data_IF_535093104535
#
_entry.id   IF_535093104535
#
_cell.length_a   1.000
_cell.length_b   1.000
_cell.length_c   1.000
_cell.angle_alpha   90.00
_cell.angle_beta   90.00
_cell.angle_gamma   90.00
#
_symmetry.space_group_name_H-M   'P 1'
#
loop_
_entity.id
_entity.type
_entity.pdbx_description
1 polymer ?
#
# COMPACT_ATOMS: atom_id res chain seq x y z
N UNK A 1 17.03 -10.54 -1.68
CA UNK A 1 16.03 -9.72 -1.73
C UNK A 1 15.43 -9.67 -0.39
N UNK A 2 15.10 -8.52 0.53
CA UNK A 2 14.10 -8.59 1.46
C UNK A 2 12.53 -9.27 0.66
N UNK A 3 11.92 -9.78 1.66
CA UNK A 3 10.40 -10.33 1.54
C UNK A 3 9.67 -8.97 0.89
N UNK A 4 9.08 -8.84 -0.38
CA UNK A 4 7.92 -7.82 -0.96
C UNK A 4 6.87 -8.00 0.17
N UNK A 5 6.47 -6.70 0.83
CA UNK A 5 5.20 -6.78 1.38
C UNK A 5 4.51 -6.36 0.29
N UNK A 6 2.37 -6.61 0.92
CA UNK A 6 1.45 -6.52 0.18
C UNK A 6 0.83 -5.94 0.77
N UNK A 7 0.07 -5.04 0.75
CA UNK A 7 -1.25 -3.96 1.39
C UNK A 7 -2.43 -3.54 0.49
N UNK A 8 -3.10 -2.50 0.93
CA UNK A 8 -3.97 -2.02 0.27
C UNK A 8 -3.97 -0.26 0.82
N UNK A 9 -4.40 0.62 -0.11
CA UNK A 9 -4.39 2.03 -0.01
C UNK A 9 -5.39 2.21 0.02
N UNK A 10 -6.49 2.18 0.71
CA UNK A 10 -8.11 2.65 1.01
C UNK A 10 -8.03 4.28 1.07
N UNK A 11 -8.17 5.12 0.18
CA UNK A 11 -8.74 6.23 -0.14
C UNK A 11 -9.84 5.93 -1.59
N UNK A 12 -11.03 5.24 -1.06
CA UNK A 12 -11.79 4.46 -2.14
C UNK A 12 -12.33 5.69 -3.11
N UNK A 13 -12.78 5.45 -3.63
CA UNK A 13 -13.41 6.50 -4.48
C UNK A 13 -15.18 5.70 -4.75
N UNK A 14 -15.75 5.75 -3.34
CA UNK A 14 -16.89 5.59 -3.60
C UNK A 14 -18.69 6.53 -4.37
N UNK A 15 -18.93 5.88 -4.96
CA UNK A 15 -19.97 7.00 -5.49
C UNK A 15 -21.21 7.56 -4.60
N UNK A 16 -21.04 8.83 -4.61
CA UNK A 16 -22.18 9.31 -3.85
C UNK A 16 -23.52 8.84 -3.76
N UNK A 17 -24.09 9.03 -2.75
CA UNK A 17 -25.74 8.67 -2.91
C UNK A 17 -26.02 7.25 -1.93
N UNK A 18 -25.13 6.53 -1.89
CA UNK A 18 -24.91 5.45 -1.39
C UNK A 18 -25.10 5.84 0.19
N UNK A 19 -25.67 4.48 1.21
CA UNK A 19 -25.46 4.77 2.04
C UNK A 19 -24.39 4.73 3.21
N UNK A 20 -23.37 5.76 3.82
CA UNK A 20 -22.04 5.88 4.59
C UNK A 20 -21.71 4.85 5.52
N UNK A 21 -22.78 4.56 6.27
CA UNK A 21 -22.33 3.90 7.38
C UNK A 21 -22.28 2.00 6.66
N UNK A 22 -22.69 1.68 5.69
CA UNK A 22 -22.67 0.76 4.80
C UNK A 22 -20.91 0.37 4.15
N UNK A 23 -21.01 1.69 3.22
CA UNK A 23 -19.40 2.09 2.87
C UNK A 23 -18.44 1.94 4.21
N UNK A 24 -18.40 2.50 5.23
CA UNK A 24 -17.48 2.37 6.11
C UNK A 24 -17.29 0.83 6.72
N UNK A 25 -18.54 0.67 7.02
CA UNK A 25 -18.68 -0.86 7.24
C UNK A 25 -17.67 -1.86 6.50
N UNK A 26 -17.99 -1.81 5.37
CA UNK A 26 -18.05 -2.81 4.26
C UNK A 26 -16.28 -2.49 4.09
N UNK A 27 -15.46 -1.37 3.95
CA UNK A 27 -14.01 -1.13 4.07
C UNK A 27 -13.15 -1.62 5.19
N UNK A 28 -14.12 -1.64 6.27
CA UNK A 28 -13.57 -1.98 7.47
C UNK A 28 -13.32 -3.63 7.86
N UNK A 29 -14.61 -4.37 7.33
CA UNK A 29 -14.60 -5.57 7.14
C UNK A 29 -13.52 -6.16 5.98
N UNK A 30 -13.33 -5.77 4.76
CA UNK A 30 -12.41 -5.58 3.74
C UNK A 30 -10.86 -5.71 4.26
N UNK A 31 -11.08 -4.72 5.00
CA UNK A 31 -9.46 -4.85 6.01
C UNK A 31 -9.11 -5.94 6.82
N UNK A 32 -10.10 -7.05 7.07
CA UNK A 32 -10.47 -8.39 8.16
C UNK A 32 -10.29 -9.47 7.27
N UNK A 33 -10.95 -8.93 5.92
CA UNK A 33 -10.73 -9.86 4.89
C UNK A 33 -9.11 -10.35 4.27
N UNK A 34 -8.62 -9.10 4.19
CA UNK A 34 -6.91 -8.93 3.39
C UNK A 34 -6.03 -9.79 4.72
N UNK A 35 -6.19 -9.10 5.92
CA UNK A 35 -5.56 -9.63 7.27
C UNK A 35 -5.73 -11.49 6.74
N UNK A 36 -6.97 -11.81 6.67
CA UNK A 36 -7.39 -13.75 6.41
C UNK A 36 -6.42 -14.49 5.19
N UNK A 37 -6.03 -13.43 3.93
CA UNK A 37 -5.55 -13.51 3.15
C UNK A 37 -4.21 -13.39 2.73
N UNK A 38 -3.22 -12.91 4.23
CA UNK A 38 -2.56 -12.29 4.69
C UNK A 38 -1.42 -11.25 3.88
N UNK A 39 -2.37 -10.47 3.79
CA UNK A 39 -1.49 -9.04 3.22
C UNK A 39 -1.09 -8.17 4.57
N UNK A 40 0.25 -7.52 4.04
CA UNK A 40 0.94 -6.76 5.38
C UNK A 40 0.43 -5.93 5.91
N UNK A 41 -0.03 -4.93 4.80
CA UNK A 41 -0.32 -3.66 5.65
C UNK A 41 -1.77 -3.33 4.73
N UNK A 42 -2.47 -2.38 5.41
CA UNK A 42 -4.04 -1.17 5.30
C UNK A 42 -3.75 0.37 5.80
N UNK A 43 -3.86 0.95 4.74
CA UNK A 43 -3.20 2.71 4.77
C UNK A 43 -5.50 3.19 4.26
N UNK A 44 -5.16 3.97 5.20
CA UNK A 44 -6.04 5.01 4.74
C UNK A 44 -6.30 6.38 4.89
N UNK A 45 -6.91 6.78 3.52
CA UNK A 45 -6.77 8.03 3.00
C UNK A 45 -7.42 9.03 4.09
N UNK A 46 -7.46 10.33 4.05
CA UNK A 46 -7.61 11.67 4.60
C UNK A 46 -8.44 12.32 3.61
N UNK A 47 -9.56 12.81 3.58
CA UNK A 47 -10.70 13.76 2.61
C UNK A 47 -11.29 14.47 3.72
N UNK A 48 -12.17 15.46 2.98
CA UNK A 48 -12.90 16.38 4.00
C UNK A 48 -13.67 16.97 2.69
N UNK A 49 -13.80 16.77 1.58
CA UNK A 49 -14.25 17.54 0.59
C UNK A 49 -14.56 16.56 -1.11
N UNK A 50 -15.22 17.08 -2.06
CA UNK A 50 -15.74 16.15 -3.24
C UNK A 50 -16.40 14.91 -3.21
N UNK A 51 -16.61 14.09 -2.20
CA UNK A 51 -18.25 13.50 -2.25
C UNK A 51 -17.88 12.34 -2.10
N UNK A 52 -16.44 11.50 -2.47
CA UNK A 52 -16.20 10.12 -2.93
C UNK A 52 -15.78 9.77 -1.94
N UNK A 53 -14.14 10.23 -1.85
CA UNK A 53 -13.63 9.56 -0.58
C UNK A 53 -14.35 10.38 0.69
N UNK A 54 -14.75 9.00 1.70
CA UNK A 54 -15.48 9.53 2.86
C UNK A 54 -14.45 10.00 4.55
N UNK A 55 -13.18 9.03 4.28
CA UNK A 55 -12.39 9.79 5.77
C UNK A 55 -11.79 10.68 6.05
N UNK A 56 -12.65 11.09 6.97
CA UNK A 56 -12.42 12.96 7.28
C UNK A 56 -11.33 12.36 8.78
N UNK A 57 -11.25 11.20 9.00
CA UNK A 57 -10.00 10.97 9.91
C UNK A 57 -9.44 9.34 9.85
N UNK A 58 -7.98 9.50 9.47
CA UNK A 58 -7.86 7.92 9.07
C UNK A 58 -7.29 6.98 10.55
N UNK A 59 -7.11 8.07 11.32
CA UNK A 59 -7.12 7.65 12.50
C UNK A 59 -8.58 7.03 13.48
N UNK A 60 -9.18 7.66 13.37
CA UNK A 60 -10.35 6.75 13.27
C UNK A 60 -10.71 5.49 12.81
N UNK A 61 -10.55 5.35 11.58
CA UNK A 61 -10.63 4.05 10.88
C UNK A 61 -9.09 2.97 11.08
N UNK A 62 -8.37 2.83 11.57
CA UNK A 62 -7.21 2.52 12.15
C UNK A 62 -7.63 2.11 13.66
N UNK A 63 -7.98 3.25 14.79
CA UNK A 63 -8.66 2.50 15.55
C UNK A 63 -9.66 1.26 15.43
N UNK A 64 -10.78 2.03 14.69
CA UNK A 64 -12.03 0.59 14.46
C UNK A 64 -11.23 -0.72 14.12
N UNK A 65 -10.38 -0.70 13.10
CA UNK A 65 -10.15 -1.62 12.48
C UNK A 65 -8.63 -2.21 12.96
N UNK A 66 -7.76 -1.84 13.98
CA UNK A 66 -7.07 -2.00 15.16
C UNK A 66 -7.85 -3.02 16.26
N UNK A 67 -9.40 -3.11 16.28
CA UNK A 67 -9.98 -3.83 17.37
C UNK A 67 -10.43 -5.02 16.34
N UNK A 68 -10.09 -5.08 15.13
CA UNK A 68 -11.13 -6.23 14.27
C UNK A 68 -9.68 -6.98 13.50
N UNK A 69 -8.76 -6.85 13.78
CA UNK A 69 -7.43 -7.07 13.46
C UNK A 69 -6.43 -7.70 14.49
N UNK A 70 -5.50 -8.36 13.99
CA UNK A 70 -4.39 -9.03 15.06
C UNK A 70 -3.23 -8.73 14.50
N UNK A 71 -2.91 -8.37 13.41
CA UNK A 71 -1.44 -8.86 12.29
C UNK A 71 -0.99 -7.69 11.50
N UNK A 72 -2.31 -7.27 10.37
CA UNK A 72 -2.15 -6.71 9.66
C UNK A 72 -1.46 -5.36 10.23
N UNK A 73 -0.64 -4.29 9.67
CA UNK A 73 -0.39 -2.99 10.25
C UNK A 73 -1.19 -2.19 9.57
N UNK A 74 -1.75 -0.86 9.95
CA UNK A 74 -2.53 0.19 9.97
C UNK A 74 -1.64 1.47 9.79
N UNK A 75 -2.27 1.68 8.63
CA UNK A 75 -1.12 3.48 8.45
C UNK A 75 -2.31 4.29 7.95
N UNK A 76 -1.91 5.53 8.47
CA UNK A 76 -2.64 6.98 7.72
C UNK A 76 -1.73 6.94 6.51
N UNK A 77 -2.78 7.05 5.29
CA UNK A 77 -2.17 6.98 3.68
C UNK A 77 -2.69 8.53 3.18
N UNK A 78 -2.86 9.29 3.74
CA UNK A 78 -1.86 10.00 4.55
C UNK A 78 -1.92 11.05 5.92
N UNK A 79 -1.91 11.08 7.09
CA UNK A 79 -2.47 12.31 7.45
C UNK A 79 -1.93 13.51 7.37
N UNK A 80 -2.80 14.42 6.19
CA UNK A 80 -2.88 15.68 5.98
C UNK A 80 -1.99 16.85 6.98
N UNK A 81 -0.32 16.49 7.25
CA UNK A 81 -0.54 17.49 8.79
C UNK A 81 -0.31 19.04 8.48
N UNK A 82 -0.55 19.46 7.32
CA UNK A 82 -0.54 20.69 7.40
C UNK A 82 -2.15 21.65 7.83
N UNK A 83 -3.17 20.38 7.86
CA UNK A 83 -4.57 20.43 8.52
C UNK A 83 -4.46 20.04 10.08
N UNK A 84 -3.64 20.21 10.67
CA UNK A 84 -3.35 19.67 12.14
C UNK A 84 -2.39 20.13 12.77
N UNK A 85 -2.93 20.10 14.15
CA UNK A 85 -1.83 20.90 14.96
C UNK A 85 -0.86 19.50 14.94
N UNK A 86 0.36 19.84 15.30
CA UNK A 86 1.91 18.80 14.62
C UNK A 86 1.92 18.43 16.42
N UNK A 87 1.39 18.79 17.24
CA UNK A 87 1.40 18.12 18.54
C UNK A 87 0.33 16.93 18.58
N UNK A 88 -0.83 17.21 18.46
CA UNK A 88 -1.61 16.61 18.19
C UNK A 88 -1.97 15.01 17.65
N UNK A 89 -1.37 15.51 16.11
CA UNK A 89 -0.78 14.74 14.98
C UNK A 89 -0.08 13.51 15.64
N UNK A 90 1.16 13.92 16.33
CA UNK A 90 2.25 13.01 16.83
C UNK A 90 1.82 12.21 18.30
N UNK A 91 0.45 13.06 19.33
CA UNK A 91 0.14 12.15 19.86
C UNK A 91 -0.94 11.09 19.50
N UNK A 92 -1.60 11.17 18.52
CA UNK A 92 -2.56 10.21 18.28
C UNK A 92 -2.30 9.09 17.71
N UNK A 93 -0.83 9.40 16.78
CA UNK A 93 -0.19 8.37 16.40
C UNK A 93 0.68 7.08 17.50
N UNK A 94 1.16 7.85 18.52
CA UNK A 94 1.16 6.92 20.00
C UNK A 94 0.45 6.58 20.21
N UNK A 95 -0.94 7.08 20.40
CA UNK A 95 -2.28 6.27 21.04
C UNK A 95 -2.32 5.06 20.47
N UNK A 96 -2.17 5.23 18.84
CA UNK A 96 -2.82 4.24 17.73
C UNK A 96 -1.33 3.30 17.96
N UNK A 97 -0.59 3.67 18.44
CA UNK A 97 0.83 2.40 18.13
C UNK A 97 0.61 1.65 19.63
N UNK A 98 0.03 2.12 20.82
CA UNK A 98 -0.01 1.34 22.06
C UNK A 98 -1.94 0.69 21.69
N UNK A 99 -2.89 1.30 20.94
CA UNK A 99 -3.99 0.76 20.93
C UNK A 99 -3.94 -0.47 20.22
N UNK A 100 -2.76 -0.49 18.74
CA UNK A 100 -2.59 -1.39 17.76
C UNK A 100 -1.59 -2.18 18.07
N UNK A 101 -1.01 -2.63 19.60
CA UNK A 101 -0.13 -3.06 19.71
C UNK A 101 1.53 -3.07 19.02
N UNK A 102 1.89 -2.00 18.44
CA UNK A 102 3.24 -1.60 18.02
C UNK A 102 2.86 -2.30 15.84
N UNK A 103 1.17 -1.68 15.63
CA UNK A 103 0.97 -2.13 13.94
C UNK A 103 0.91 -0.84 13.76
N UNK A 104 0.67 0.31 14.54
CA UNK A 104 0.77 1.78 13.51
C UNK A 104 1.86 1.97 12.53
N UNK A 105 1.38 2.77 11.52
CA UNK A 105 2.26 3.39 10.63
C UNK A 105 1.77 4.41 10.23
N UNK A 106 2.75 5.90 9.92
CA UNK A 106 2.51 7.23 9.94
C UNK A 106 2.77 7.63 8.52
N UNK A 107 2.15 7.91 7.64
CA UNK A 107 1.93 8.86 6.25
C UNK A 107 1.84 10.15 6.77
N UNK A 108 2.54 10.67 6.39
CA UNK A 108 2.13 12.25 6.36
C UNK A 108 2.37 13.27 5.28
N UNK A 109 1.43 14.00 4.54
CA UNK A 109 0.51 14.53 3.33
C UNK A 109 0.61 15.65 3.81
N UNK A 110 0.52 16.78 2.16
CA UNK A 110 0.31 18.13 2.82
C UNK A 110 -1.45 18.18 2.32
N UNK A 111 -1.76 17.28 1.89
CA UNK A 111 -3.63 17.37 1.63
C UNK A 111 -3.20 17.86 0.11
N UNK A 112 -4.00 16.72 -0.52
CA UNK A 112 -3.65 16.80 -1.74
C UNK A 112 -5.20 17.37 -2.65
N UNK A 113 -6.08 17.13 -2.23
CA UNK A 113 -7.76 18.37 -2.81
C UNK A 113 -7.53 20.01 -2.73
N UNK A 114 -7.46 20.25 -3.37
CA UNK A 114 -7.65 21.84 -3.35
C UNK A 114 -8.90 22.10 -3.05
N UNK A 115 -9.90 21.44 -2.52
CA UNK A 115 -11.25 21.85 -1.97
C UNK A 115 -11.20 21.47 -0.68
N UNK A 116 -10.30 20.62 -0.31
CA UNK A 116 -9.83 20.72 1.45
C UNK A 116 -9.54 21.46 2.02
N UNK A 117 -8.00 22.20 0.98
CA UNK A 117 -7.43 23.24 1.61
C UNK A 117 -8.28 24.31 1.68
N UNK A 118 -8.89 24.87 0.60
CA UNK A 118 -10.04 25.81 0.66
C UNK A 118 -10.94 26.37 1.62
N UNK A 119 -11.53 24.59 2.14
CA UNK A 119 -12.68 25.15 3.24
C UNK A 119 -11.68 25.30 5.09
N UNK A 120 -10.09 25.05 4.82
CA UNK A 120 -9.33 25.61 5.85
C UNK A 120 -8.83 26.89 6.25
N UNK A 121 -9.32 27.84 4.94
CA UNK A 121 -8.60 29.01 4.17
C UNK A 121 -7.11 28.62 3.96
N UNK A 122 -6.99 27.82 3.54
CA UNK A 122 -5.42 27.34 2.94
C UNK A 122 -5.48 27.42 1.49
N UNK A 123 -3.86 27.46 1.16
CA UNK A 123 -3.49 27.54 -0.57
C UNK A 123 -2.54 26.28 -0.55
N UNK A 124 -2.75 25.67 -1.73
CA UNK A 124 -2.19 24.30 -2.16
C UNK A 124 -0.21 24.90 -1.85
N UNK A 125 -0.02 26.31 -1.83
CA UNK A 125 1.47 26.47 -1.58
C UNK A 125 1.59 26.69 0.17
N UNK A 126 0.73 27.13 0.64
CA UNK A 126 0.55 26.83 2.17
C UNK A 126 0.85 25.47 2.82
N UNK A 127 -0.04 24.82 2.26
CA UNK A 127 -0.03 23.40 2.41
C UNK A 127 1.31 22.61 1.79
N UNK A 128 1.94 22.86 1.34
CA UNK A 128 3.19 22.25 1.32
C UNK A 128 4.32 23.18 2.26
N UNK A 129 4.06 24.26 2.46
CA UNK A 129 4.99 24.90 3.49
C UNK A 129 4.68 24.25 4.74
N UNK A 130 3.41 24.06 5.01
CA UNK A 130 2.94 23.71 6.50
C UNK A 130 3.36 22.29 6.43
N UNK A 131 3.88 21.71 5.29
CA UNK A 131 3.78 20.38 5.60
C UNK A 131 5.61 20.18 5.87
N UNK A 132 6.04 21.13 5.23
CA UNK A 132 8.07 20.90 6.02
C UNK A 132 7.73 21.13 7.55
N UNK A 133 7.31 22.73 7.71
CA UNK A 133 7.31 22.67 9.22
C UNK A 133 6.85 22.01 10.24
N UNK A 134 5.39 21.48 10.01
CA UNK A 134 4.67 20.43 11.13
C UNK A 134 5.92 19.02 11.32
N UNK A 135 6.56 18.85 9.96
CA UNK A 135 6.82 17.53 9.82
C UNK A 135 8.08 17.80 10.96
N UNK A 136 8.94 18.69 10.99
CA UNK A 136 10.09 19.26 11.90
C UNK A 136 9.37 19.25 13.05
N UNK A 137 8.72 19.77 13.22
CA UNK A 137 7.83 19.48 14.92
C UNK A 137 7.28 17.97 15.59
N UNK A 138 6.86 17.32 14.47
CA UNK A 138 6.31 16.24 14.78
C UNK A 138 7.59 14.95 14.75
N UNK A 139 8.41 15.35 13.83
CA UNK A 139 9.65 13.84 13.92
C UNK A 139 10.35 14.41 15.55
N UNK A 140 10.42 15.96 16.22
CA UNK A 140 11.03 16.39 17.40
C UNK A 140 10.48 15.68 18.02
N UNK A 141 9.47 15.68 18.52
CA UNK A 141 8.16 14.86 19.60
C UNK A 141 8.23 13.68 19.39
N UNK A 142 8.39 13.40 18.14
CA UNK A 142 8.54 11.71 18.33
C UNK A 142 9.89 11.24 18.52
N UNK A 143 10.61 11.77 18.68
CA UNK A 143 11.87 11.60 18.99
C UNK A 143 12.21 12.16 20.73
N UNK A 144 11.10 12.20 21.64
CA UNK A 144 10.95 13.03 22.66
C UNK A 144 11.67 14.00 23.12
N UNK A 145 12.09 14.87 22.35
CA UNK A 145 12.20 16.32 22.78
C UNK A 145 10.87 17.43 22.97
N UNK A 146 11.27 18.40 23.99
CA UNK A 146 10.80 19.21 24.23
C UNK A 146 10.55 20.55 23.32
N UNK A 147 9.55 20.93 22.62
CA UNK A 147 9.48 21.78 21.39
C UNK A 147 8.56 22.80 21.93
N UNK A 148 9.21 24.09 22.02
CA UNK A 148 8.93 25.59 21.80
C UNK A 148 8.89 25.85 20.04
N UNK A 149 8.21 26.31 19.53
CA UNK A 149 7.72 26.62 17.95
C UNK A 149 6.80 26.97 17.31
N UNK A 150 6.87 27.66 16.42
CA UNK A 150 5.49 28.64 15.96
C UNK A 150 5.60 28.35 14.15
N UNK A 151 4.59 27.54 13.70
CA UNK A 151 3.90 27.43 12.80
C UNK A 151 2.85 28.73 11.74
N UNK A 152 2.53 29.10 11.07
CA UNK A 152 1.75 29.70 10.14
C UNK A 152 0.24 29.20 11.19
N UNK A 153 -0.29 28.21 11.58
CA UNK A 153 -1.02 28.39 11.92
C UNK A 153 -1.18 27.71 13.75
N UNK A 154 -0.12 27.35 14.48
CA UNK A 154 -0.14 26.70 15.54
C UNK A 154 1.52 27.65 15.95
N UNK A 155 0.79 28.02 17.23
CA UNK A 155 1.94 28.15 18.31
C UNK A 155 2.51 26.91 19.56
N UNK A 156 3.15 26.42 19.75
CA UNK A 156 4.26 25.60 20.72
C UNK A 156 4.87 26.13 22.10
N UNK A 157 4.53 25.86 22.65
CA UNK A 157 5.30 26.20 24.24
C UNK A 157 5.55 25.18 25.17
N UNK A 158 6.96 24.50 25.26
CA UNK A 158 7.31 23.68 25.79
C UNK A 158 7.15 22.18 25.78
N UNK A 159 6.38 22.12 24.88
CA UNK A 159 5.70 21.03 24.10
C UNK A 159 6.31 19.60 24.46
N UNK A 160 5.67 18.62 24.83
CA UNK A 160 5.90 17.34 24.88
C UNK A 160 5.06 16.43 24.74
N UNK A 161 5.42 15.03 23.94
CA UNK A 161 4.65 13.52 24.80
C UNK A 161 4.66 13.15 25.43
N UNK A 162 3.54 13.08 26.25
CA UNK A 162 3.12 12.68 28.20
C UNK A 162 3.83 10.81 28.09
N UNK A 163 3.39 10.61 26.40
CA UNK A 163 3.34 8.63 26.42
C UNK A 163 4.89 8.33 25.60
N UNK A 164 5.70 7.11 26.04
CA UNK A 164 6.69 6.83 24.35
C UNK A 164 5.48 5.97 23.72
N UNK A 165 6.15 5.94 22.80
CA UNK A 165 5.70 4.68 22.07
C UNK A 165 5.54 3.37 22.15
N UNK A 166 4.81 2.69 22.06
CA UNK A 166 4.66 0.96 22.35
C UNK A 166 5.46 0.58 21.40
N UNK A 167 5.57 1.10 20.18
CA UNK A 167 7.00 0.18 19.68
C UNK A 167 8.27 0.51 19.81
N UNK A 168 9.28 -0.46 20.12
CA UNK A 168 11.26 -0.06 19.45
C UNK A 168 11.43 -1.11 18.76
N UNK A 169 12.22 -0.64 17.92
CA UNK A 169 12.36 0.93 17.71
C UNK A 169 10.70 1.51 17.12
N UNK A 170 10.54 2.94 17.16
CA UNK A 170 9.81 3.57 16.74
C UNK A 170 8.81 3.26 15.30
N UNK A 171 7.73 3.30 15.36
CA UNK A 171 7.09 2.99 13.93
C UNK A 171 7.19 3.51 12.87
N UNK A 172 7.20 2.38 12.03
CA UNK A 172 7.59 3.63 10.67
C UNK A 172 6.28 4.62 10.29
N UNK A 173 7.47 5.68 10.12
CA UNK A 173 6.94 7.46 9.32
C UNK A 173 7.47 7.26 8.04
N UNK A 174 6.57 7.30 7.27
CA UNK A 174 6.73 7.67 5.53
C UNK A 174 6.46 9.05 5.20
N UNK A 175 6.77 9.86 4.20
CA UNK A 175 6.17 10.88 3.78
C UNK A 175 5.68 10.73 2.10
N UNK A 176 4.00 11.18 1.94
CA UNK A 176 3.73 10.94 0.54
C UNK A 176 4.87 11.98 -0.59
N UNK A 177 4.85 10.90 -1.58
CA UNK A 177 5.70 11.69 -2.50
C UNK A 177 5.07 11.20 -4.00
N UNK A 178 4.23 12.70 -4.75
CA UNK A 178 3.52 12.31 -5.75
C UNK A 178 4.40 12.63 -7.33
N UNK A 179 4.48 13.74 -7.96
CA UNK A 179 5.18 14.49 -8.88
C UNK A 179 6.63 15.53 -8.26
N UNK A 180 6.37 16.06 -6.77
CA UNK A 180 7.56 17.09 -6.72
C UNK A 180 8.33 16.46 -5.83
N UNK A 181 9.97 16.87 -5.78
CA UNK A 181 11.07 16.43 -4.63
C UNK A 181 10.77 16.40 -3.47
N UNK A 182 9.61 17.10 -2.49
CA UNK A 182 9.49 17.53 -1.55
C UNK A 182 9.64 16.44 -0.54
N UNK A 183 8.39 15.45 -0.73
CA UNK A 183 8.80 14.17 0.27
C UNK A 183 9.92 13.44 0.00
N UNK A 184 10.25 13.05 -0.92
CA UNK A 184 11.93 12.70 -0.65
C UNK A 184 12.54 13.53 -0.57
N UNK A 185 12.84 14.54 -0.35
CA UNK A 185 13.62 15.41 0.92
C UNK A 185 13.66 15.69 2.37
N UNK A 186 12.31 15.58 2.52
CA UNK A 186 11.54 15.44 3.73
C UNK A 186 12.38 13.98 4.51
N UNK A 187 12.06 12.89 3.45
CA UNK A 187 12.03 11.26 3.85
C UNK A 187 13.67 11.46 4.23
N UNK A 188 14.43 11.89 3.13
CA UNK A 188 15.79 11.80 3.32
C UNK A 188 16.31 12.70 4.68
N UNK A 189 15.99 14.33 4.91
CA UNK A 189 16.40 15.13 5.99
C UNK A 189 16.29 14.15 7.26
N UNK A 190 15.20 13.35 7.61
CA UNK A 190 14.50 12.77 8.78
C UNK A 190 14.90 11.38 9.06
N UNK A 191 15.53 10.44 8.13
CA UNK A 191 15.82 9.22 8.06
C UNK A 191 14.47 7.96 7.97
N UNK A 192 13.47 8.89 7.27
CA UNK A 192 12.02 8.15 7.38
C UNK A 192 11.66 7.92 6.02
N UNK A 193 10.68 6.94 5.87
CA UNK A 193 10.39 6.06 4.44
C UNK A 193 9.40 7.04 3.55
N UNK A 194 9.59 6.26 2.61
CA UNK A 194 8.56 7.41 1.43
C UNK A 194 7.75 6.54 0.99
N UNK A 195 6.84 6.83 0.55
CA UNK A 195 4.76 6.56 0.22
C UNK A 195 4.86 7.30 -1.33
N UNK A 196 5.34 6.46 -2.25
CA UNK A 196 4.99 7.14 -3.40
C UNK A 196 3.65 6.67 -4.09
N UNK A 197 2.54 7.69 -3.94
CA UNK A 197 0.99 8.01 -4.80
C UNK A 197 1.31 8.62 -5.44
N UNK A 198 0.37 8.12 -6.85
CA UNK A 198 0.20 8.80 -7.96
C UNK A 198 2.03 8.46 -8.72
N UNK A 199 2.78 8.53 -8.39
CA UNK A 199 4.18 7.94 -8.90
C UNK A 199 4.11 6.81 -9.90
N UNK A 200 3.15 6.20 -9.85
CA UNK A 200 2.71 4.84 -10.75
C UNK A 200 1.42 5.54 -11.49
N UNK A 201 0.52 6.40 -11.32
CA UNK A 201 -0.27 7.06 -12.17
C UNK A 201 -0.63 7.79 -13.08
N UNK A 202 1.11 8.13 -13.02
CA UNK A 202 1.58 9.53 -14.54
C UNK A 202 2.98 8.69 -14.94
N UNK A 203 2.76 9.34 -16.48
CA UNK A 203 4.06 8.67 -17.28
C UNK A 203 5.39 9.33 -16.46
N UNK A 204 5.26 10.75 -16.24
CA UNK A 204 6.10 11.79 -15.32
C UNK A 204 6.25 11.04 -14.01
N UNK A 205 5.48 10.79 -13.39
CA UNK A 205 5.40 10.18 -12.08
C UNK A 205 6.43 8.61 -11.74
N UNK A 206 5.65 8.10 -12.83
CA UNK A 206 6.50 6.79 -12.89
C UNK A 206 7.87 7.11 -13.49
N UNK A 207 8.02 7.78 -14.05
CA UNK A 207 9.64 8.22 -14.15
C UNK A 207 10.26 8.32 -13.35
N UNK A 208 9.31 9.22 -12.52
CA UNK A 208 10.54 10.04 -11.21
C UNK A 208 10.56 9.00 -9.96
N UNK A 209 10.14 8.28 -10.29
CA UNK A 209 10.48 6.74 -9.36
C UNK A 209 12.33 7.04 -8.30
N UNK A 210 13.10 6.19 -9.49
CA UNK A 210 13.78 6.07 -9.11
C UNK A 210 14.91 7.35 -8.83
N UNK A 211 14.59 8.42 -9.21
CA UNK A 211 14.41 9.92 -9.32
C UNK A 211 14.78 10.26 -7.55
N UNK A 212 13.31 9.85 -7.61
CA UNK A 212 12.60 10.56 -5.69
C UNK A 212 13.72 9.59 -4.85
N UNK A 213 13.71 8.41 -5.06
CA UNK A 213 14.74 7.27 -4.02
C UNK A 213 16.60 7.89 -3.92
N UNK A 214 16.65 8.70 -5.53
CA UNK A 214 17.87 8.78 -5.31
C UNK A 214 18.06 10.60 -4.44
N UNK A 215 17.12 11.61 -4.55
CA UNK A 215 16.95 12.52 -3.77
C UNK A 215 16.77 12.11 -2.18
N UNK A 216 15.98 10.87 -2.12
CA UNK A 216 16.04 10.43 -0.53
C UNK A 216 17.36 10.31 -0.12
N UNK A 217 18.35 9.90 -0.57
CA UNK A 217 19.53 9.43 -0.10
C UNK A 217 20.25 10.10 -0.26
N UNK A 218 20.37 11.46 -1.07
CA UNK A 218 21.26 12.73 -1.25
C UNK A 218 20.80 13.26 -0.15
N UNK A 219 19.59 13.51 0.24
CA UNK A 219 19.18 14.30 1.79
C UNK A 219 19.11 14.07 3.21
N UNK A 220 19.53 12.53 2.86
CA UNK A 220 19.86 11.79 4.25
C UNK A 220 21.21 11.41 4.38
N UNK A 221 22.15 11.89 3.38
CA UNK A 221 23.92 11.67 2.96
C UNK A 221 23.96 13.21 4.01
N UNK A 222 23.16 13.96 3.55
CA UNK A 222 23.72 15.50 3.81
C UNK A 222 22.97 15.77 5.38
N UNK A 223 22.35 14.78 6.02
CA UNK A 223 21.74 14.78 7.20
C UNK A 223 22.60 14.18 8.43
N UNK A 224 23.59 13.26 7.38
CA UNK A 224 24.34 12.38 8.65
C UNK A 224 23.15 11.16 8.61
N UNK A 225 22.28 10.89 8.11
CA UNK A 225 21.81 9.57 8.19
C UNK A 225 21.17 8.59 7.34
N UNK A 226 22.13 8.54 6.17
CA UNK A 226 22.26 7.36 5.50
C UNK A 226 21.89 5.94 5.38
N UNK A 227 22.53 5.49 6.78
CA UNK A 227 22.40 4.32 8.06
C UNK A 227 21.00 4.05 8.04
N UNK A 228 20.26 5.06 8.18
CA UNK A 228 18.46 5.64 8.99
C UNK A 228 17.77 5.09 7.83
N UNK A 229 18.26 5.09 6.22
CA UNK A 229 17.06 4.84 5.22
C UNK A 229 17.53 3.46 4.81
N UNK A 230 16.43 2.44 4.34
CA UNK A 230 16.49 1.61 3.86
C UNK A 230 14.92 1.46 2.70
N UNK A 231 15.41 0.77 1.61
CA UNK A 231 13.91 0.02 0.50
C UNK A 231 13.03 -0.68 1.38
N UNK A 232 13.64 -1.08 1.93
CA UNK A 232 12.29 -1.82 2.64
C UNK A 232 11.12 -0.74 3.21
N UNK A 233 11.41 0.52 3.53
CA UNK A 233 10.85 1.45 4.05
C UNK A 233 9.63 1.60 2.91
N UNK A 234 10.30 1.94 1.49
CA UNK A 234 9.65 2.59 0.26
C UNK A 234 8.29 1.71 -0.39
N UNK A 235 7.13 2.33 0.15
CA UNK A 235 5.72 2.01 0.09
C UNK A 235 5.58 2.48 -1.60
N UNK A 236 5.12 1.78 -2.27
CA UNK A 236 4.33 2.36 -4.20
C UNK A 236 2.98 2.01 -4.00
N UNK A 237 2.12 3.00 -4.21
CA UNK A 237 0.83 2.59 -4.91
C UNK A 237 0.48 2.18 -6.25
N UNK A 238 -0.26 1.51 -6.72
CA UNK A 238 -1.03 1.66 -7.76
C UNK A 238 -2.18 0.85 -8.17
N UNK A 239 -3.16 0.72 -9.16
CA UNK A 239 -4.49 0.08 -9.15
C UNK A 239 -3.82 -1.05 -10.23
N UNK A 240 -4.79 -1.90 -8.98
CA UNK A 240 -5.05 -3.81 -9.71
C UNK A 240 -6.53 -3.79 -9.43
N UNK A 241 -6.88 -4.78 -10.70
CA UNK A 241 -8.03 -5.51 -10.63
C UNK A 241 -7.77 -6.81 -11.64
N UNK A 242 -7.48 -7.95 -10.58
CA UNK A 242 -7.08 -9.69 -11.92
C UNK A 242 -8.55 -10.30 -11.27
N UNK A 243 -8.29 -11.27 -12.33
CA UNK A 243 -9.60 -11.76 -12.38
C UNK A 243 -9.24 -13.42 -13.25
N UNK A 244 -9.73 -14.59 -13.43
CA UNK A 244 -9.12 -15.55 -13.67
C UNK A 244 -8.94 -15.93 -15.58
N UNK A 245 -9.51 -14.88 -16.17
CA UNK A 245 -9.59 -14.49 -17.57
C UNK A 245 -9.11 -13.13 -17.78
N UNK A 246 -8.81 -12.32 -18.85
CA UNK A 246 -8.74 -11.12 -19.29
C UNK A 246 -10.48 -10.73 -19.54
N UNK A 247 -10.95 -11.27 -19.89
CA UNK A 247 -12.42 -10.77 -20.49
C UNK A 247 -12.92 -10.77 -19.07
N UNK A 248 -13.06 -11.74 -18.18
CA UNK A 248 -14.07 -11.32 -16.56
C UNK A 248 -13.53 -10.37 -16.10
N UNK A 249 -11.99 -10.35 -16.05
CA UNK A 249 -11.33 -8.69 -15.65
C UNK A 249 -12.46 -7.51 -16.03
N UNK A 250 -12.01 -7.50 -17.58
CA UNK A 250 -12.70 -5.83 -17.83
C UNK A 250 -14.48 -5.70 -17.82
N UNK A 251 -14.90 -7.30 -17.72
CA UNK A 251 -16.05 -6.96 -17.30
C UNK A 251 -16.71 -6.72 -15.99
N UNK A 252 -15.54 -6.96 -15.22
CA UNK A 252 -15.98 -6.94 -13.52
C UNK A 252 -15.67 -5.17 -13.53
N UNK A 253 -14.43 -4.52 -13.90
CA UNK A 253 -14.46 -3.17 -14.13
C UNK A 253 -15.21 -2.11 -14.76
N UNK A 254 -16.39 -2.79 -15.43
CA UNK A 254 -17.35 -2.30 -16.36
C UNK A 254 -18.38 -1.07 -15.10
N UNK A 255 -18.15 -2.15 -13.97
CA UNK A 255 -19.25 -1.54 -12.46
C UNK A 255 -18.94 -0.04 -12.65
N UNK A 256 -17.44 0.27 -12.00
CA UNK A 256 -17.39 2.00 -11.69
C UNK A 256 -16.54 2.33 -12.04
N UNK A 257 -15.28 1.70 -13.01
CA UNK A 257 -14.62 2.86 -14.19
C UNK A 257 -14.77 3.73 -14.47
N UNK A 258 -16.10 3.94 -14.84
CA UNK A 258 -16.20 5.63 -15.36
C UNK A 258 -16.91 6.67 -14.51
N UNK A 259 -17.20 6.00 -13.03
CA UNK A 259 -17.08 6.78 -11.99
C UNK A 259 -16.06 7.55 -11.54
N UNK A 260 -14.56 6.54 -11.46
CA UNK A 260 -13.54 6.75 -11.14
C UNK A 260 -12.47 7.57 -12.28
N UNK A 261 -12.94 7.09 -13.20
CA UNK A 261 -12.33 8.47 -14.37
C UNK A 261 -12.89 9.38 -14.09
N UNK A 262 -14.19 9.91 -14.25
CA UNK A 262 -15.09 11.27 -14.29
C UNK A 262 -14.32 11.45 -12.34
N UNK A 263 -14.39 10.98 -11.81
CA UNK A 263 -13.70 11.48 -10.22
C UNK A 263 -12.75 12.46 -10.71
N UNK A 264 -11.68 11.72 -11.37
CA UNK A 264 -10.01 12.21 -11.28
C UNK A 264 -9.72 13.04 -12.31
N UNK A 265 -10.68 13.21 -13.56
CA UNK A 265 -11.14 13.95 -14.87
C UNK A 265 -11.47 15.47 -14.21
N UNK A 266 -12.50 15.39 -13.46
CA UNK A 266 -13.50 16.76 -13.52
C UNK A 266 -14.18 17.11 -11.77
N UNK A 267 -13.27 16.12 -10.87
CA UNK A 267 -13.93 16.51 -9.78
C UNK A 267 -12.58 16.47 -8.26
N UNK A 268 -11.93 15.99 -8.72
CA UNK A 268 -10.52 16.19 -7.47
C UNK A 268 -9.30 17.17 -7.69
N UNK A 269 -9.33 17.59 -9.52
CA UNK A 269 -8.46 18.42 -9.36
C UNK A 269 -6.75 17.90 -9.49
N UNK A 270 -6.47 16.90 -9.69
CA UNK A 270 -5.06 16.70 -9.53
C UNK A 270 -4.81 16.46 -11.06
N UNK A 271 -3.73 17.75 -11.25
CA UNK A 271 -3.06 17.59 -12.80
C UNK A 271 -1.90 16.49 -13.00
N UNK A 272 -1.79 16.05 -11.66
CA UNK A 272 -0.37 14.99 -11.70
C UNK A 272 -0.92 13.54 -11.93
N UNK A 273 -2.37 13.46 -12.25
CA UNK A 273 -2.75 12.16 -11.97
C UNK A 273 -4.12 12.52 -13.28
N UNK A 274 -3.45 12.82 -14.52
CA UNK A 274 -4.17 13.09 -15.86
C UNK A 274 -4.08 11.28 -16.77
N UNK A 275 -5.53 11.25 -15.83
CA UNK A 275 -6.19 9.91 -16.64
C UNK A 275 -7.10 10.21 -18.32
N UNK A 276 -6.91 9.32 -19.20
CA UNK A 276 -7.38 9.37 -20.02
C UNK A 276 -8.30 8.49 -20.33
N UNK A 277 -9.39 8.92 -21.21
CA UNK A 277 -10.16 7.81 -21.71
C UNK A 277 -11.82 8.38 -21.91
N UNK A 278 -12.81 7.97 -22.89
CA UNK A 278 -13.80 8.80 -23.20
C UNK A 278 -15.28 7.60 -23.11
N UNK A 279 -14.82 6.44 -22.72
CA UNK A 279 -15.57 5.21 -23.03
C UNK A 279 -14.48 3.94 -21.99
N UNK A 280 -15.11 3.31 -21.36
CA UNK A 280 -14.79 2.04 -20.78
C UNK A 280 -13.88 1.49 -21.34
N UNK A 281 -13.78 1.04 -22.56
CA UNK A 281 -12.81 0.66 -23.65
C UNK A 281 -11.47 1.27 -23.65
N UNK A 282 -11.72 2.62 -23.87
CA UNK A 282 -10.38 3.66 -23.76
C UNK A 282 -9.95 3.43 -22.27
N UNK A 283 -10.32 3.68 -21.35
CA UNK A 283 -10.24 3.60 -19.70
C UNK A 283 -9.18 2.53 -19.22
N UNK A 284 -10.14 1.27 -19.52
CA UNK A 284 -9.63 0.22 -19.78
C UNK A 284 -7.84 0.03 -20.16
N UNK A 285 -7.96 0.25 -21.63
CA UNK A 285 -6.70 0.30 -22.07
C UNK A 285 -5.65 1.53 -22.03
N UNK A 286 -6.06 2.54 -21.06
CA UNK A 286 -4.76 3.53 -20.54
C UNK A 286 -4.59 2.89 -19.42
N UNK A 287 -5.20 2.39 -18.28
CA UNK A 287 -4.67 1.48 -17.53
C UNK A 287 -3.78 0.20 -18.19
N UNK A 288 -3.96 -0.50 -18.58
CA UNK A 288 -2.68 -1.84 -19.25
C UNK A 288 -1.64 -1.13 -20.05
N UNK A 289 -1.78 -0.03 -21.05
CA UNK A 289 -1.00 0.77 -21.56
C UNK A 289 -0.13 1.74 -21.27
N UNK A 290 -0.54 2.43 -20.48
CA UNK A 290 0.20 3.83 -19.86
C UNK A 290 1.58 2.80 -18.76
N UNK A 291 1.20 1.60 -18.19
CA UNK A 291 1.71 1.12 -17.19
C UNK A 291 1.27 1.54 -15.79
N UNK A 292 0.48 2.13 -15.26
CA UNK A 292 0.07 3.03 -14.34
C UNK A 292 -0.74 1.22 -13.27
N UNK A 293 -1.26 0.95 -13.89
CA UNK A 293 -2.06 -0.67 -13.12
C UNK A 293 -1.94 -1.69 -13.89
N UNK A 294 -2.86 -2.56 -13.82
CA UNK A 294 -3.37 -3.68 -14.22
C UNK A 294 -4.92 -3.95 -14.30
N UNK A 295 -5.48 -4.51 -15.18
CA UNK A 295 -6.87 -4.89 -15.09
C UNK A 295 -6.55 -6.04 -15.93
N UNK A 296 -6.51 -7.05 -15.40
CA UNK A 296 -6.21 -8.43 -16.36
C UNK A 296 -6.01 -9.61 -15.29
N UNK A 297 -5.06 -10.23 -15.24
CA UNK A 297 -4.87 -11.88 -14.66
C UNK A 297 -3.82 -11.97 -14.37
N UNK A 298 -3.52 -12.66 -13.13
CA UNK A 298 -2.49 -12.77 -12.16
C UNK A 298 -0.96 -12.48 -13.05
N UNK A 299 -0.73 -13.39 -14.10
CA UNK A 299 0.50 -13.04 -14.82
C UNK A 299 1.23 -12.36 -15.61
N UNK A 300 -0.29 -11.18 -15.85
CA UNK A 300 -0.28 -9.39 -16.32
C UNK A 300 0.37 -8.98 -14.64
N UNK A 301 -0.37 -8.90 -13.63
CA UNK A 301 -0.03 -8.97 -12.24
C UNK A 301 0.85 -8.83 -12.23
N UNK A 302 2.34 -9.89 -11.96
CA UNK A 302 3.20 -10.44 -11.98
C UNK A 302 4.24 -9.71 -12.79
N UNK A 303 4.09 -9.20 -14.23
CA UNK A 303 4.92 -8.78 -14.92
C UNK A 303 4.85 -7.11 -14.83
N UNK A 304 3.61 -6.68 -14.25
CA UNK A 304 3.55 -5.37 -13.41
C UNK A 304 4.38 -5.07 -11.99
N UNK A 305 4.55 -5.71 -11.49
CA UNK A 305 5.35 -5.86 -10.29
C UNK A 305 6.68 -5.85 -10.51
N UNK A 306 7.06 -6.92 -11.33
CA UNK A 306 8.43 -7.52 -11.56
C UNK A 306 8.68 -5.55 -12.66
N UNK A 307 8.03 -5.03 -13.36
CA UNK A 307 8.24 -4.26 -14.03
C UNK A 307 8.41 -2.85 -12.80
N UNK A 308 7.57 -2.67 -11.85
CA UNK A 308 7.72 -1.71 -10.81
C UNK A 308 9.35 -2.01 -9.99
N UNK A 309 9.72 -3.30 -9.52
CA UNK A 309 11.09 -3.59 -9.17
C UNK A 309 12.02 -3.24 -9.69
N UNK A 310 12.36 -3.81 -11.14
CA UNK A 310 13.51 -3.18 -12.18
C UNK A 310 13.38 -1.54 -12.12
N UNK A 311 12.11 -1.03 -12.43
CA UNK A 311 12.62 0.54 -12.67
C UNK A 311 12.57 1.43 -11.61
N UNK A 312 12.30 0.78 -10.05
CA UNK A 312 12.37 1.51 -9.02
C UNK A 312 14.25 1.21 -8.49
N UNK A 313 14.66 0.20 -8.93
CA UNK A 313 15.50 -0.47 -8.14
C UNK A 313 15.46 -1.35 -7.10
N UNK A 314 13.69 -1.44 -6.41
CA UNK A 314 13.68 -2.48 -5.73
C UNK A 314 12.70 -1.79 -4.42
N UNK A 315 12.00 -2.19 -3.62
CA UNK A 315 11.00 -1.16 -2.84
C UNK A 315 10.54 -2.48 -1.71
N UNK A 316 10.21 -2.04 -0.62
CA UNK A 316 9.60 -2.95 0.30
C UNK A 316 8.47 -3.10 0.38
N UNK A 317 7.04 -2.17 -0.37
CA UNK A 317 5.70 -2.70 -0.09
C UNK A 317 4.85 -2.14 -1.53
N UNK A 318 4.46 -2.81 -1.60
CA UNK A 318 3.56 -2.70 -3.10
C UNK A 318 1.87 -2.38 -2.02
N UNK A 319 0.95 -1.56 -2.59
CA UNK A 319 -0.37 -1.10 -2.10
C UNK A 319 -0.99 -0.74 -3.09
N UNK A 320 -2.26 -1.98 -3.43
CA UNK A 320 -3.14 -1.76 -4.01
C UNK A 320 -3.79 -0.69 -3.90
N UNK A 321 -3.87 0.58 -4.77
CA UNK A 321 -5.09 1.36 -4.49
C UNK A 321 -6.36 0.65 -4.56
N UNK A 322 -7.25 1.12 -3.43
CA UNK A 322 -8.70 0.81 -3.23
C UNK A 322 -9.33 1.68 -4.29
N UNK A 323 -10.38 0.87 -5.01
CA UNK A 323 -11.12 1.57 -5.89
C UNK A 323 -12.57 0.64 -6.18
N UNK A 324 -13.60 1.32 -6.67
CA UNK A 324 -14.83 0.69 -6.42
C UNK A 324 -15.16 0.48 -8.26
N UNK A 325 -14.28 -0.29 -8.93
CA UNK A 325 -14.32 -0.26 -10.39
C UNK A 325 -14.92 -1.37 -10.83
N UNK A 326 -14.97 -2.89 -9.26
CA UNK A 326 -15.73 -3.78 -9.46
C UNK A 326 -16.86 -3.69 -8.22
N UNK A 327 -17.63 -4.74 -8.77
CA UNK A 327 -18.86 -4.73 -7.49
C UNK A 327 -17.93 -5.45 -6.02
N UNK A 328 -18.31 -5.55 -5.02
CA UNK A 328 -17.44 -6.25 -3.58
C UNK A 328 -17.30 -7.71 -4.08
N UNK A 329 -18.01 -8.47 -4.68
CA UNK A 329 -17.32 -9.62 -4.63
C UNK A 329 -16.19 -10.10 -5.61
N UNK A 330 -16.60 -9.13 -6.84
CA UNK A 330 -15.29 -9.43 -7.76
C UNK A 330 -14.32 -8.35 -7.37
N UNK A 331 -14.14 -7.33 -6.30
CA UNK A 331 -12.71 -7.08 -5.44
C UNK A 331 -12.63 -8.04 -4.67
N UNK A 332 -13.09 -8.68 -3.81
CA UNK A 332 -13.24 -9.67 -2.77
C UNK A 332 -11.94 -10.71 -4.05
N UNK A 333 -12.38 -11.78 -5.02
CA UNK A 333 -12.12 -12.39 -5.30
C UNK A 333 -10.71 -11.95 -6.48
N UNK A 334 -10.88 -10.79 -6.34
CA UNK A 334 -9.30 -9.84 -7.55
C UNK A 334 -8.27 -10.14 -6.24
N UNK A 335 -8.45 -9.82 -5.27
CA UNK A 335 -7.97 -9.53 -4.07
C UNK A 335 -6.80 -10.99 -3.45
N UNK A 336 -7.97 -11.75 -3.60
CA UNK A 336 -8.05 -13.43 -3.09
C UNK A 336 -6.80 -14.17 -4.66
N UNK A 337 -6.92 -13.95 -5.51
CA UNK A 337 -6.42 -14.34 -6.62
C UNK A 337 -5.03 -13.42 -6.74
N UNK A 338 -4.81 -11.95 -6.65
CA UNK A 338 -3.60 -11.77 -5.79
C UNK A 338 -2.86 -12.50 -5.32
N UNK A 339 -3.85 -12.19 -3.15
CA UNK A 339 -2.60 -13.41 -2.12
C UNK A 339 -2.40 -14.67 -2.65
N UNK A 340 -3.28 -15.48 -3.82
CA UNK A 340 -3.06 -17.16 -4.32
C UNK A 340 -1.75 -16.70 -5.04
N UNK A 341 -1.55 -16.21 -6.19
CA UNK A 341 -1.34 -16.31 -7.57
C UNK A 341 0.03 -15.28 -7.98
N UNK A 342 -0.07 -14.18 -7.20
CA UNK A 342 1.41 -12.87 -7.22
C UNK A 342 2.06 -13.38 -6.17
N UNK A 343 1.20 -12.68 -4.98
CA UNK A 343 2.34 -12.50 -4.05
C UNK A 343 2.81 -13.92 -3.50
N UNK A 344 3.12 -15.06 -3.55
CA UNK A 344 4.11 -15.69 -3.30
C UNK A 344 5.38 -15.86 -4.11
N UNK A 345 5.23 -15.44 -5.30
CA UNK A 345 6.36 -15.44 -6.27
C UNK A 345 7.35 -14.70 -5.83
N UNK A 346 6.75 -12.69 -5.38
CA UNK A 346 7.76 -12.08 -4.84
C UNK A 346 8.07 -12.39 -3.26
N UNK A 347 7.57 -13.40 -2.56
CA UNK A 347 7.68 -13.62 -1.20
C UNK A 347 8.52 -14.73 -0.89
N UNK A 348 9.15 -15.66 -2.17
CA UNK A 348 9.91 -16.39 -2.05
C UNK A 348 9.48 -17.81 -1.59
N UNK A 349 7.69 -17.87 -1.60
CA UNK A 349 7.40 -19.02 -1.45
C UNK A 349 6.80 -20.03 -2.25
N UNK A 350 6.52 -19.44 -3.75
CA UNK A 350 6.34 -20.60 -4.76
C UNK A 350 7.53 -21.41 -5.10
N UNK A 351 8.62 -20.67 -5.39
CA UNK A 351 10.12 -21.38 -6.39
C UNK A 351 9.95 -22.74 -5.27
N UNK A 352 10.03 -22.84 -4.29
CA UNK A 352 10.90 -24.22 -3.14
C UNK A 352 9.56 -25.29 -3.55
N UNK A 353 8.33 -25.13 -4.16
CA UNK A 353 7.39 -25.86 -4.34
C UNK A 353 7.96 -26.51 -5.79
N UNK A 354 8.01 -25.23 -6.73
CA UNK A 354 8.05 -25.26 -7.92
C UNK A 354 9.62 -26.37 -8.37
N UNK A 355 10.43 -26.05 -7.80
CA UNK A 355 11.74 -26.93 -7.72
C UNK A 355 11.13 -28.21 -7.49
N UNK A 356 10.68 -28.35 -6.21
CA UNK A 356 10.72 -29.88 -5.63
C UNK A 356 9.43 -30.36 -6.75
N UNK A 357 8.48 -30.06 -7.40
CA UNK A 357 7.61 -30.66 -8.73
C UNK A 357 8.50 -31.30 -9.59
N UNK A 358 9.26 -29.76 -9.90
CA UNK A 358 10.14 -30.25 -10.81
C UNK A 358 11.58 -31.35 -10.85
N UNK A 359 11.89 -31.28 -9.86
CA UNK A 359 12.79 -32.59 -9.14
C UNK A 359 12.05 -33.68 -9.45
N UNK A 360 10.63 -34.05 -8.65
CA UNK A 360 9.94 -35.36 -8.82
C UNK A 360 10.08 -35.77 -10.09
N UNK A 361 9.51 -34.65 -11.05
CA UNK A 361 9.05 -34.99 -12.40
C UNK A 361 9.98 -35.51 -13.12
N UNK A 362 11.54 -35.23 -12.75
CA UNK A 362 12.80 -35.00 -13.02
C UNK A 362 13.10 -36.97 -12.58
N UNK A 363 12.52 -37.33 -11.72
CA UNK A 363 12.85 -38.89 -11.50
C UNK A 363 12.22 -39.44 -11.67
N UNK A 364 10.91 -39.29 -11.64
CA UNK A 364 9.78 -39.78 -12.09
C UNK A 364 9.62 -41.67 -12.65
N UNK A 365 10.80 -41.55 -13.76
CA UNK A 365 10.70 -43.33 -14.42
C UNK A 365 11.15 -43.73 -13.80
N UNK A 366 12.54 -43.21 -13.30
CA UNK A 366 13.46 -44.21 -12.20
C UNK A 366 12.56 -44.70 -11.13
N UNK A 367 11.96 -43.79 -10.22
CA UNK A 367 11.32 -43.89 -9.04
C UNK A 367 10.15 -45.22 -9.24
N UNK A 368 9.29 -45.23 -10.55
CA UNK A 368 8.35 -46.16 -10.90
C UNK A 368 9.00 -46.97 -10.63
N UNK A 369 9.91 -47.03 -11.75
CA UNK A 369 10.39 -48.83 -11.43
C UNK A 369 10.70 -49.37 -10.85
N UNK A 370 11.41 -48.41 -9.91
CA UNK A 370 12.06 -48.99 -8.15
C UNK A 370 10.86 -49.41 -7.50
N UNK A 371 9.20 -48.69 -7.23
CA UNK A 371 8.10 -48.94 -6.63
C UNK A 371 7.55 -50.44 -7.19
N UNK A 372 7.82 -50.27 -8.80
CA UNK A 372 6.98 -52.00 -8.95
C UNK A 372 8.05 -53.26 -8.50
N UNK A 373 9.75 -53.12 -8.54
CA UNK A 373 10.73 -53.78 -7.94
C UNK A 373 10.30 -54.22 -6.73
N UNK A 374 9.99 -53.12 -5.85
CA UNK A 374 9.91 -53.56 -4.25
C UNK A 374 8.54 -54.23 -4.14
N UNK A 375 7.40 -53.42 -5.05
CA UNK A 375 6.28 -54.35 -4.66
C UNK A 375 6.57 -56.08 -5.00
N UNK A 376 7.27 -56.54 -6.27
CA UNK A 376 7.31 -57.79 -6.47
C UNK A 376 8.14 -58.36 -5.83
N UNK A 377 9.20 -57.62 -4.91
CA UNK A 377 10.23 -57.99 -3.50
C UNK A 377 9.41 -58.55 -2.81
N UNK A 378 8.05 -57.47 -2.12
CA UNK A 378 7.54 -58.22 -0.85
C UNK A 378 6.89 -58.70 -0.91
N UNK A 379 5.75 -59.38 -2.69
CA UNK A 379 4.82 -59.92 -2.48
C UNK A 379 5.59 -61.45 -2.71
N UNK A 380 6.57 -61.98 -3.37
CA UNK A 380 7.59 -62.99 -3.56
C UNK A 380 7.79 -63.42 -1.62
N UNK A 381 7.83 -62.08 -0.92
CA UNK A 381 8.54 -62.85 0.17
C UNK A 381 7.19 -63.35 1.09
N UNK A 382 6.11 -62.61 1.04
CA UNK A 382 4.74 -62.90 1.72
C UNK A 382 4.36 -64.08 1.12
N UNK A 383 4.84 -64.38 -0.38
CA UNK A 383 3.99 -66.07 -1.12
C UNK A 383 5.11 -67.13 -0.24
N UNK A 384 6.23 -67.04 0.28
CA UNK A 384 7.56 -67.46 0.72
C UNK A 384 6.89 -67.63 2.33
N UNK A 385 6.71 -66.70 2.69
CA UNK A 385 6.00 -66.95 4.51
C UNK A 385 4.73 -67.80 4.54
N UNK A 386 3.82 -67.95 3.32
CA UNK A 386 2.71 -68.84 2.88
C UNK A 386 2.68 -69.77 3.04
N UNK A 387 3.78 -70.62 2.22
CA UNK A 387 4.45 -71.92 1.83
C UNK A 387 3.83 -71.77 0.89
N UNK A 388 3.48 -71.06 -0.03
CA UNK A 388 2.44 -71.27 -1.24
C UNK A 388 3.78 -71.02 -2.33
N UNK A 389 4.80 -71.16 -2.29
CA UNK A 389 5.77 -71.12 -3.20
C UNK A 389 6.66 -72.75 -3.51
#
# INVERSE_FOLDING_TARGET
MTRLKFGTFLAPIHEPGQNPTLQLQRDLEFVQYLEQLGYDEAWFGEHHSAGAEIYASPEMMIAAAGERTSRIKLGTGVTSVSYHNPLWAAERMIMLDHLTRGRALFGLGPGSLPTDAAMLGLSQIDTRELLAENTDIIMRLLRGETVTAKTRTHELFDAKIQMAPYSDPLFDVVVAAIASPTGARLAGKYGIGLLSIAATLTADGFSALQHHWGLLEEFAAQAGRSDEVDRSTWRLVGPFHIAETKEQAYKDVEHGIEYWFNYLQHVAAFPQMDVRGTNKHEMIDFINTSGIGVIGTADEARAQVQRLIDQSGGFGTLLIQGHDWANPQATRRSYELFAQDVMPYFQGQAQPMIDAAARAQAVREGQAAEHVKAVEHMTKKYEAELGRV
#
